data_IF_489397852305
#
_entry.id   IF_489397852305
#
_cell.length_a   1.000
_cell.length_b   1.000
_cell.length_c   1.000
_cell.angle_alpha   90.00
_cell.angle_beta   90.00
_cell.angle_gamma   90.00
#
_symmetry.space_group_name_H-M   'P 1'
#
loop_
_entity.id
_entity.type
_entity.pdbx_description
1 polymer ?
#
# COMPACT_ATOMS: atom_id res chain seq x y z
N UNK A 1 31.41 -37.57 7.85
CA UNK A 1 31.47 -36.19 6.39
C UNK A 1 30.07 -35.88 6.01
N UNK A 2 29.09 -37.05 5.58
CA UNK A 2 27.88 -36.73 6.10
C UNK A 2 27.19 -36.10 7.08
N UNK A 3 27.63 -36.26 8.22
CA UNK A 3 26.58 -35.55 9.62
C UNK A 3 26.73 -33.49 9.35
N UNK A 4 28.13 -33.41 8.55
CA UNK A 4 28.72 -32.37 8.82
C UNK A 4 27.37 -31.30 7.14
N UNK A 5 27.27 -32.13 6.20
CA UNK A 5 26.41 -31.78 5.45
C UNK A 5 24.76 -31.73 6.00
N UNK A 6 24.46 -32.35 6.56
CA UNK A 6 22.66 -32.05 7.11
C UNK A 6 23.45 -30.57 7.96
N UNK A 7 23.87 -30.87 9.07
CA UNK A 7 24.08 -29.50 9.58
C UNK A 7 24.54 -28.23 9.01
N UNK A 8 25.36 -28.55 7.52
CA UNK A 8 25.15 -27.03 7.05
C UNK A 8 24.37 -27.11 6.32
N UNK A 9 23.18 -28.09 6.02
CA UNK A 9 22.12 -27.79 5.46
C UNK A 9 20.50 -27.46 6.35
N UNK A 10 20.50 -27.47 7.50
CA UNK A 10 19.87 -27.08 8.63
C UNK A 10 20.52 -25.72 8.84
N UNK A 11 21.91 -25.21 8.75
CA UNK A 11 22.07 -23.79 9.11
C UNK A 11 21.47 -23.06 7.88
N UNK A 12 21.76 -23.20 6.55
CA UNK A 12 21.01 -22.65 5.49
C UNK A 12 19.67 -22.58 5.44
N UNK A 13 18.97 -23.48 5.61
CA UNK A 13 17.36 -23.55 6.06
C UNK A 13 17.01 -22.79 7.39
N UNK A 14 17.48 -22.37 8.11
CA UNK A 14 17.61 -21.88 9.63
C UNK A 14 17.46 -20.33 9.37
N UNK A 15 18.68 -19.79 8.37
CA UNK A 15 19.37 -18.62 7.90
C UNK A 15 18.32 -18.10 6.89
N UNK A 16 17.70 -19.04 6.02
CA UNK A 16 16.32 -18.79 5.36
C UNK A 16 15.08 -18.20 5.73
N UNK A 17 14.78 -19.11 6.85
CA UNK A 17 13.25 -18.85 7.62
C UNK A 17 14.05 -17.79 8.41
N UNK A 18 15.14 -17.25 9.10
CA UNK A 18 15.47 -15.89 9.76
C UNK A 18 15.45 -15.00 9.05
N UNK A 19 15.64 -14.87 7.34
CA UNK A 19 15.69 -13.89 7.19
C UNK A 19 14.33 -13.38 6.66
N UNK A 20 13.62 -14.26 6.11
CA UNK A 20 11.72 -14.19 5.56
C UNK A 20 11.32 -13.97 7.27
N UNK A 21 11.56 -13.99 8.52
CA UNK A 21 10.90 -13.63 9.84
C UNK A 21 10.84 -12.02 9.94
N UNK A 22 12.38 -11.88 9.48
CA UNK A 22 12.85 -10.82 9.95
C UNK A 22 12.49 -9.70 8.60
N UNK A 23 12.25 -9.98 7.52
CA UNK A 23 11.51 -9.37 6.19
C UNK A 23 9.99 -9.42 6.04
N UNK A 24 9.50 -10.11 6.94
CA UNK A 24 8.05 -9.96 7.45
C UNK A 24 7.74 -8.92 8.61
N UNK A 25 8.37 -9.00 9.68
CA UNK A 25 8.08 -7.73 10.61
C UNK A 25 8.86 -6.50 10.34
N UNK A 26 9.57 -6.84 9.59
CA UNK A 26 9.85 -5.04 8.49
C UNK A 26 8.93 -5.09 7.83
N UNK A 27 8.22 -5.65 7.06
CA UNK A 27 7.18 -4.95 6.14
C UNK A 27 6.15 -4.65 6.72
N UNK A 28 5.46 -5.55 8.12
CA UNK A 28 5.05 -4.89 9.28
C UNK A 28 4.88 -3.42 9.54
N UNK A 29 6.22 -3.18 9.95
CA UNK A 29 6.57 -2.27 10.38
C UNK A 29 6.68 -0.75 9.58
N UNK A 30 6.72 -0.77 8.48
CA UNK A 30 6.91 -0.04 7.61
C UNK A 30 5.49 0.31 7.21
N UNK A 31 4.46 -1.42 6.90
CA UNK A 31 2.82 -0.72 6.39
C UNK A 31 2.32 -0.02 7.77
N UNK A 32 2.46 -0.21 9.29
CA UNK A 32 1.73 0.63 10.07
C UNK A 32 2.33 2.02 10.14
N UNK A 33 3.77 2.37 9.68
CA UNK A 33 4.16 3.82 9.66
C UNK A 33 3.46 4.39 8.82
N UNK A 34 3.64 3.96 7.41
CA UNK A 34 2.62 4.32 5.80
C UNK A 34 1.02 4.34 6.02
N UNK A 35 1.00 3.75 7.18
CA UNK A 35 -0.77 4.08 7.47
C UNK A 35 -1.21 2.95 6.41
N UNK A 36 -0.92 2.17 5.91
CA UNK A 36 -1.27 0.92 5.06
C UNK A 36 -1.76 -0.11 5.28
N UNK A 37 -1.72 0.00 6.92
CA UNK A 37 -3.19 -0.75 7.96
C UNK A 37 -4.77 -0.40 7.27
N UNK A 38 -5.88 -0.89 8.47
CA UNK A 38 -7.09 -0.24 8.11
C UNK A 38 -7.10 0.63 9.20
N UNK A 39 -7.76 2.09 8.94
CA UNK A 39 -7.44 3.24 9.87
C UNK A 39 -8.65 2.95 10.93
N UNK A 40 -8.33 3.57 12.00
CA UNK A 40 -8.97 3.73 12.99
C UNK A 40 -10.30 3.85 13.37
N UNK A 41 -11.50 3.72 13.68
CA UNK A 41 -12.76 4.57 13.36
C UNK A 41 -12.43 5.83 13.82
N UNK A 42 -11.70 6.43 14.58
CA UNK A 42 -11.76 8.18 14.48
C UNK A 42 -10.94 8.76 13.37
N UNK A 43 -9.91 7.94 12.56
CA UNK A 43 -9.07 8.62 11.90
C UNK A 43 -10.25 8.94 10.40
N UNK A 44 -11.28 7.72 10.18
CA UNK A 44 -12.16 7.59 9.64
C UNK A 44 -13.27 8.95 9.45
N UNK A 45 -13.36 9.20 10.37
CA UNK A 45 -14.70 10.87 10.53
C UNK A 45 -13.93 11.70 10.71
N UNK A 46 -12.55 11.81 10.93
CA UNK A 46 -11.25 12.98 10.32
C UNK A 46 -11.37 12.96 8.92
N UNK A 47 -11.45 11.51 8.09
CA UNK A 47 -11.26 11.46 7.05
C UNK A 47 -12.19 12.31 5.79
N UNK A 48 -13.35 11.76 6.33
CA UNK A 48 -14.30 12.30 6.16
C UNK A 48 -14.98 13.44 6.17
N UNK A 49 -14.42 14.40 6.91
CA UNK A 49 -14.56 16.18 7.60
C UNK A 49 -13.51 16.78 6.80
N UNK A 50 -12.42 15.96 6.41
CA UNK A 50 -11.20 16.42 5.29
C UNK A 50 -11.90 16.85 4.11
N UNK A 51 -12.54 15.87 3.50
CA UNK A 51 -13.53 15.60 2.08
C UNK A 51 -14.49 16.59 2.15
N UNK A 52 -14.95 17.12 3.26
CA UNK A 52 -16.50 18.00 3.56
C UNK A 52 -15.52 19.14 3.13
N UNK A 53 -14.09 19.62 3.93
CA UNK A 53 -13.63 20.91 3.77
C UNK A 53 -13.14 20.68 2.14
N UNK A 54 -12.88 20.24 1.23
CA UNK A 54 -12.38 20.10 0.54
C UNK A 54 -13.24 20.80 -0.75
N UNK A 55 -14.71 20.39 -0.96
CA UNK A 55 -15.71 20.30 -1.51
C UNK A 55 -15.95 21.64 -1.06
N UNK A 56 -16.09 21.93 0.27
CA UNK A 56 -16.41 23.53 0.56
C UNK A 56 -15.30 24.46 -0.25
N UNK A 57 -13.77 23.55 -0.10
CA UNK A 57 -12.84 25.22 -1.25
C UNK A 57 -13.32 24.83 -2.11
N UNK A 58 -13.61 24.00 -3.07
CA UNK A 58 -14.42 24.21 -4.42
C UNK A 58 -15.29 25.04 -4.62
N UNK A 59 -16.39 24.68 -3.76
CA UNK A 59 -17.17 25.76 -3.76
C UNK A 59 -16.82 27.38 -3.60
N UNK A 60 -15.94 27.54 -2.70
CA UNK A 60 -15.47 29.07 -2.64
C UNK A 60 -14.43 29.35 -3.51
N UNK A 61 -14.38 28.86 -4.56
CA UNK A 61 -13.13 28.88 -5.52
C UNK A 61 -12.13 29.22 -4.89
N UNK A 62 -11.38 28.68 -3.76
CA UNK A 62 -10.07 29.29 -2.85
C UNK A 62 -9.17 27.91 -3.64
N UNK A 63 -9.76 27.00 -4.43
CA UNK A 63 -8.51 25.66 -5.69
C UNK A 63 -7.96 26.87 -5.98
N UNK A 64 -8.46 27.89 -6.87
CA UNK A 64 -7.70 29.01 -7.45
C UNK A 64 -6.32 29.26 -6.83
N UNK A 65 -6.45 29.75 -5.97
CA UNK A 65 -5.07 30.06 -4.89
C UNK A 65 -3.87 29.31 -4.37
N UNK A 66 -3.77 27.61 -5.15
CA UNK A 66 -3.32 27.07 -5.06
C UNK A 66 -2.07 27.01 -5.54
N UNK A 67 -0.77 26.43 -5.30
CA UNK A 67 0.50 26.62 -6.60
C UNK A 67 1.02 25.51 -6.94
N UNK A 68 1.29 25.23 -8.16
CA UNK A 68 1.48 24.52 -9.12
C UNK A 68 1.81 23.54 -8.16
N UNK A 69 3.19 23.28 -7.41
CA UNK A 69 3.69 22.56 -6.35
C UNK A 69 3.18 21.53 -5.54
N UNK A 70 1.75 22.68 -4.97
CA UNK A 70 1.06 21.47 -4.01
C UNK A 70 -0.23 21.26 -5.01
N UNK A 71 -0.79 21.47 -6.40
CA UNK A 71 -1.71 20.34 -6.87
C UNK A 71 -1.04 19.29 -7.80
N UNK A 72 0.34 19.62 -7.86
CA UNK A 72 1.15 18.70 -8.35
C UNK A 72 0.90 17.37 -7.43
N UNK A 73 1.67 17.63 -6.31
CA UNK A 73 1.53 16.92 -5.13
C UNK A 73 0.15 15.94 -5.03
N UNK A 74 -1.08 16.68 -5.02
CA UNK A 74 -2.29 16.19 -4.75
C UNK A 74 -2.89 15.40 -6.22
N UNK A 75 -2.30 15.93 -7.48
CA UNK A 75 -2.63 15.19 -8.41
C UNK A 75 -1.46 13.66 -8.20
N UNK A 76 -0.16 13.61 -7.91
CA UNK A 76 0.22 12.45 -7.92
C UNK A 76 -0.12 11.03 -6.69
N UNK A 77 -0.84 12.18 -5.71
CA UNK A 77 -1.54 11.20 -4.70
C UNK A 77 -2.44 10.49 -4.88
N UNK A 78 -3.38 11.03 -5.96
CA UNK A 78 -4.62 10.98 -6.71
C UNK A 78 -4.33 9.99 -7.76
N UNK A 79 -3.03 9.52 -8.52
CA UNK A 79 -2.44 8.58 -9.07
C UNK A 79 -2.19 7.60 -7.94
N UNK A 80 -1.79 7.39 -7.28
CA UNK A 80 -1.45 6.21 -5.91
C UNK A 80 -2.50 5.64 -5.55
N UNK A 81 -3.81 6.49 -5.37
CA UNK A 81 -5.06 5.66 -5.12
C UNK A 81 -5.62 5.31 -5.93
N UNK A 82 -5.47 6.06 -7.26
CA UNK A 82 -6.19 5.05 -8.66
C UNK A 82 -5.09 3.46 -8.32
N UNK A 83 -3.93 3.36 -8.38
CA UNK A 83 -3.04 2.76 -8.47
C UNK A 83 -3.94 1.05 -7.27
N UNK A 84 -4.11 1.79 -6.37
CA UNK A 84 -5.06 0.91 -5.58
C UNK A 84 -6.20 0.44 -5.82
N UNK A 85 -6.99 1.00 -6.59
CA UNK A 85 -7.92 0.20 -7.71
C UNK A 85 -7.72 -0.90 -8.50
N UNK A 86 -6.92 -0.19 -9.13
CA UNK A 86 -6.48 -1.43 -10.08
C UNK A 86 -5.99 -2.60 -9.52
N UNK A 87 -5.21 -2.56 -8.39
CA UNK A 87 -5.01 -3.79 -7.64
C UNK A 87 -6.15 -4.62 -6.97
N UNK A 88 -6.99 -4.03 -7.04
CA UNK A 88 -8.21 -4.44 -6.30
C UNK A 88 -8.71 -4.77 -7.30
N UNK A 89 -8.64 -4.72 -8.75
CA UNK A 89 -9.43 -5.48 -10.17
C UNK A 89 -8.63 -6.44 -9.87
N UNK A 90 -7.14 -6.34 -9.90
CA UNK A 90 -6.49 -7.56 -10.16
C UNK A 90 -6.61 -8.61 -9.42
N UNK A 91 -7.13 -8.38 -7.77
CA UNK A 91 -7.32 -9.09 -7.16
C UNK A 91 -8.70 -9.92 -7.14
N UNK A 92 -9.71 -8.81 -7.56
CA UNK A 92 -11.27 -9.47 -8.04
C UNK A 92 -11.33 -10.20 -8.97
N UNK A 93 -10.58 -9.97 -10.33
CA UNK A 93 -10.27 -11.23 -11.30
C UNK A 93 -9.82 -12.11 -11.11
N UNK A 94 -9.16 -12.03 -9.90
CA UNK A 94 -8.07 -13.36 -9.89
C UNK A 94 -6.54 -13.64 -10.64
N UNK A 95 -6.39 -12.02 -11.52
CA UNK A 95 -5.77 -12.50 -12.57
C UNK A 95 -4.61 -10.89 -13.11
N UNK A 96 -3.24 -11.27 -12.86
CA UNK A 96 -2.54 -10.04 -12.64
C UNK A 96 -2.55 -9.25 -14.55
N UNK A 97 -3.18 -10.51 -15.56
CA UNK A 97 -3.23 -10.31 -16.65
C UNK A 97 -4.20 -10.47 -17.47
N UNK A 98 -4.54 -9.33 -17.84
CA UNK A 98 -6.38 -9.59 -18.70
C UNK A 98 -7.01 -10.88 -17.86
N UNK A 99 -8.24 -10.57 -18.72
CA UNK A 99 -9.36 -11.67 -18.21
C UNK A 99 -9.13 -13.04 -18.82
N UNK A 100 -8.60 -14.06 -17.76
CA UNK A 100 -9.03 -15.26 -18.02
C UNK A 100 -10.22 -15.78 -18.96
N UNK A 101 -9.94 -15.29 -20.25
CA UNK A 101 -11.25 -16.28 -21.60
C UNK A 101 -10.44 -16.95 -21.99
N UNK A 102 -11.60 -18.37 -21.94
CA UNK A 102 -11.15 -19.15 -22.82
C UNK A 102 -11.71 -18.63 -24.29
N UNK A 103 -10.73 -18.76 -25.08
CA UNK A 103 -11.10 -18.80 -26.67
C UNK A 103 -11.68 -19.78 -27.74
#
# INVERSE_FOLDING_TARGET
MAQRLVSLGQGVLNWGVRTTQISWETIKLVASHNRMLPPNPAEFSQAVSGLSGFFGAFRTGTWRYVTVRDAAALAARGVEIAGFFYVGEMIGRRSVIGYNVEG
#
